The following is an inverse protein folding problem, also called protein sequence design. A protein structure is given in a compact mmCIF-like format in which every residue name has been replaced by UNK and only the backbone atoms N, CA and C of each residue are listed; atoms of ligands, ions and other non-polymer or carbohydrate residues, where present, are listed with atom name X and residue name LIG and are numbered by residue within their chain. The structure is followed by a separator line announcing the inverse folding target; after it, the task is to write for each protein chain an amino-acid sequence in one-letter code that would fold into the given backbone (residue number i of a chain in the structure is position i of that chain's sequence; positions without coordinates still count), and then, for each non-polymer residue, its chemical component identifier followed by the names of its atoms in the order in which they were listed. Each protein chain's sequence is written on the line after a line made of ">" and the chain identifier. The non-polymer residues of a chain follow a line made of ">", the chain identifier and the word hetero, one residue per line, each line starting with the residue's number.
data_IF_435437023021
#
_entry.id   IF_435437023021
#
_cell.length_a   1.000
_cell.length_b   1.000
_cell.length_c   1.000
_cell.angle_alpha   90.00
_cell.angle_beta   90.00
_cell.angle_gamma   90.00
#
_symmetry.space_group_name_H-M   'P 1'
#
loop_
_entity.id
_entity.type
_entity.pdbx_description
1 polymer ?
#
# COMPACT_ATOMS: atom_id res chain seq x y z
N UNK A 1 -5.02 14.97 -16.26
CA UNK A 1 -4.59 13.68 -15.88
C UNK A 1 -4.33 13.77 -14.81
N UNK A 2 -4.62 12.93 -13.26
CA UNK A 2 -4.49 12.86 -12.35
C UNK A 2 -3.04 12.13 -12.11
N UNK A 3 -2.15 12.38 -11.22
CA UNK A 3 -1.05 11.33 -10.61
C UNK A 3 -1.93 10.19 -10.09
N UNK A 4 -1.36 9.55 -9.51
CA UNK A 4 -1.65 8.00 -9.16
C UNK A 4 -0.95 8.08 -7.70
N UNK A 5 -1.59 7.26 -6.94
CA UNK A 5 -0.64 6.62 -5.37
C UNK A 5 -0.99 5.36 -5.40
N UNK A 6 -0.18 4.85 -4.60
CA UNK A 6 -0.36 3.54 -3.81
C UNK A 6 0.07 3.57 -2.58
N UNK A 7 -0.95 3.05 -1.61
CA UNK A 7 -1.03 3.05 0.17
C UNK A 7 -0.86 1.53 -0.10
N UNK A 8 0.28 0.99 0.74
CA UNK A 8 -0.17 -0.12 1.51
C UNK A 8 -0.66 0.21 3.05
N UNK A 9 -1.43 -1.29 3.24
CA UNK A 9 -1.98 -1.17 4.24
C UNK A 9 -2.57 -0.15 4.70
N UNK A 10 -3.44 0.30 3.59
CA UNK A 10 -4.46 1.30 3.99
C UNK A 10 -5.92 1.34 4.45
N UNK A 11 -6.45 0.00 4.82
CA UNK A 11 -7.62 -0.14 4.96
C UNK A 11 -8.12 0.33 6.24
N UNK A 12 -7.30 0.59 7.13
CA UNK A 12 -7.21 1.56 8.49
C UNK A 12 -6.56 2.20 8.77
N UNK A 13 -6.37 2.82 10.12
CA UNK A 13 -5.69 3.85 10.72
C UNK A 13 -4.92 5.01 10.14
N UNK A 14 -3.35 4.69 10.38
CA UNK A 14 -2.33 5.82 9.60
C UNK A 14 -2.68 5.54 7.93
N UNK A 15 -2.68 4.60 7.53
CA UNK A 15 -2.43 4.18 5.74
C UNK A 15 -4.07 5.23 5.36
N UNK A 16 -5.04 4.79 6.09
CA UNK A 16 -6.62 4.80 5.48
C UNK A 16 -6.39 6.53 5.74
N UNK A 17 -6.03 7.59 6.50
CA UNK A 17 -5.53 8.81 6.71
C UNK A 17 -5.00 9.60 5.70
N UNK A 18 -3.96 8.93 5.24
CA UNK A 18 -2.44 9.18 4.07
C UNK A 18 -3.79 8.76 2.97
N UNK A 19 -4.20 8.26 2.51
CA UNK A 19 -4.99 7.43 1.60
C UNK A 19 -6.20 8.83 1.16
N UNK A 20 -6.72 9.39 2.19
CA UNK A 20 -8.00 10.36 2.38
C UNK A 20 -7.39 11.20 1.56
N UNK A 21 -6.08 12.17 2.31
CA UNK A 21 -5.67 12.81 2.23
C UNK A 21 -4.89 13.21 0.58
N UNK A 22 -4.52 12.36 0.28
CA UNK A 22 -3.80 11.85 -1.16
C UNK A 22 -4.98 12.11 -2.14
N UNK A 23 -6.03 11.57 -1.74
CA UNK A 23 -7.18 11.90 -2.25
C UNK A 23 -7.88 13.33 -2.49
N UNK A 24 -7.64 14.28 -1.35
CA UNK A 24 -8.02 15.16 -0.91
C UNK A 24 -7.31 16.33 -1.66
N UNK A 25 -5.91 16.06 -2.16
CA UNK A 25 -5.00 16.89 -2.77
C UNK A 25 -5.28 16.34 -4.72
N UNK A 26 -6.24 15.03 -4.81
CA UNK A 26 -6.71 14.96 -6.40
C UNK A 26 -5.84 13.61 -7.32
N UNK A 27 -4.74 13.15 -5.67
CA UNK A 27 -4.41 12.14 -6.74
C UNK A 27 -5.31 10.71 -6.77
N UNK A 28 -5.29 9.97 -7.74
CA UNK A 28 -6.15 8.74 -7.64
C UNK A 28 -5.27 7.47 -6.72
N UNK A 29 -5.72 6.64 -5.81
CA UNK A 29 -5.37 6.02 -5.08
C UNK A 29 -5.40 4.50 -5.22
N UNK A 30 -4.88 3.79 -4.99
CA UNK A 30 -4.68 2.37 -5.21
C UNK A 30 -4.82 2.08 -3.46
N UNK A 31 -5.74 1.42 -2.91
CA UNK A 31 -6.02 0.86 -1.59
C UNK A 31 -5.31 -0.53 -1.10
N UNK A 32 -4.18 -0.75 -0.75
CA UNK A 32 -3.72 -1.87 -0.50
C UNK A 32 -4.18 -2.13 0.92
N UNK A 33 -4.68 -3.81 0.96
CA UNK A 33 -4.96 -4.68 2.13
C UNK A 33 -4.48 -5.65 2.31
N UNK A 34 -4.04 -6.24 3.42
CA UNK A 34 -3.78 -7.99 3.68
C UNK A 34 -5.14 -8.55 3.60
N UNK A 35 -6.28 -8.10 4.83
CA UNK A 35 -7.23 -9.57 5.00
C UNK A 35 -8.85 -8.41 5.09
N UNK A 36 -8.62 -7.10 5.22
CA UNK A 36 -9.72 -6.46 5.50
C UNK A 36 -10.69 -5.82 4.77
N UNK A 37 -11.20 -6.51 3.38
CA UNK A 37 -12.03 -6.08 2.05
C UNK A 37 -12.70 -5.49 2.50
N UNK A 38 -13.32 -5.71 3.70
CA UNK A 38 -15.04 -5.05 3.65
C UNK A 38 -14.44 -3.48 4.19
N UNK A 39 -13.07 -3.16 5.26
CA UNK A 39 -12.43 -1.94 5.36
C UNK A 39 -11.60 -1.07 4.83
N UNK A 40 -11.28 -1.45 3.35
CA UNK A 40 -10.81 -1.64 2.46
C UNK A 40 -11.50 -0.80 1.27
N UNK A 41 -13.10 -1.40 1.16
CA UNK A 41 -13.59 -1.24 0.10
C UNK A 41 -14.86 0.11 0.59
N UNK A 42 -14.58 0.56 2.19
CA UNK A 42 -15.41 1.37 2.36
C UNK A 42 -14.31 2.74 2.45
N UNK A 43 -12.82 2.27 2.53
CA UNK A 43 -12.06 3.79 2.44
C UNK A 43 -11.96 4.00 0.81
N UNK A 44 -12.00 3.07 -0.48
CA UNK A 44 -12.55 3.47 -1.56
C UNK A 44 -13.68 4.25 -2.08
N UNK A 45 -14.80 3.57 -1.35
CA UNK A 45 -15.96 4.69 -1.63
C UNK A 45 -15.60 5.89 -0.80
N UNK A 46 -14.92 6.80 0.14
CA UNK A 46 -14.65 7.71 1.01
C UNK A 46 -13.63 8.51 -0.10
N UNK A 47 -13.16 7.77 -0.58
CA UNK A 47 -11.97 8.21 -1.71
C UNK A 47 -12.48 8.63 -3.27
N UNK A 48 -13.71 7.78 -3.40
CA UNK A 48 -14.27 8.60 -4.96
C UNK A 48 -15.61 9.52 -4.55
N UNK A 49 -15.83 9.56 -3.29
CA UNK A 49 -16.61 10.40 -3.06
C UNK A 49 -15.95 12.23 -3.15
N UNK A 50 -14.72 11.83 -2.90
CA UNK A 50 -13.86 13.24 -3.20
C UNK A 50 -13.45 13.73 -4.68
N UNK A 51 -14.09 12.42 -5.57
CA UNK A 51 -14.03 13.13 -7.00
C UNK A 51 -12.72 12.35 -7.82
N UNK A 52 -12.02 11.35 -6.91
CA UNK A 52 -10.43 10.86 -8.03
C UNK A 52 -11.18 9.53 -7.85
N UNK A 53 -10.27 9.08 -8.88
CA UNK A 53 -10.55 7.13 -8.87
C UNK A 53 -10.13 6.21 -7.60
N UNK A 54 -10.13 5.41 -7.60
CA UNK A 54 -9.63 4.22 -6.28
C UNK A 54 -10.09 3.11 -6.20
N UNK A 55 -9.44 2.02 -5.79
CA UNK A 55 -9.93 0.52 -6.11
C UNK A 55 -8.71 0.08 -4.77
N UNK A 56 -9.48 -1.17 -4.08
CA UNK A 56 -8.54 -1.89 -3.55
C UNK A 56 -8.03 -3.21 -4.45
N UNK A 57 -6.95 -3.72 -3.59
CA UNK A 57 -5.98 -4.63 -4.27
C UNK A 57 -5.28 -5.24 -3.50
N UNK A 58 -5.66 -6.76 -2.86
CA UNK A 58 -4.89 -7.77 -1.87
C UNK A 58 -3.65 -8.02 -2.37
N UNK A 59 -2.94 -8.34 -1.13
CA UNK A 59 -1.52 -8.35 -1.52
C UNK A 59 -0.77 -8.44 -0.31
N UNK A 60 -0.13 -9.51 0.05
CA UNK A 60 0.98 -9.89 1.62
C UNK A 60 2.12 -8.55 1.09
N UNK A 61 2.14 -7.97 1.46
CA UNK A 61 3.76 -7.14 0.82
C UNK A 61 5.37 -8.28 1.45
N UNK A 62 4.95 -8.86 2.14
CA UNK A 62 5.94 -9.95 2.13
C UNK A 62 6.37 -10.90 1.29
N UNK A 63 5.18 -10.75 0.56
CA UNK A 63 5.44 -11.72 -0.69
C UNK A 63 5.72 -10.77 -1.79
N UNK A 64 7.06 -11.55 -2.52
CA UNK A 64 7.57 -10.25 -4.09
C UNK A 64 6.68 -10.33 -4.91
N UNK A 65 6.47 -11.68 -5.28
CA UNK A 65 5.43 -11.72 -6.01
C UNK A 65 3.96 -11.23 -6.40
N UNK A 66 3.68 -11.00 -5.11
CA UNK A 66 1.76 -10.34 -5.10
C UNK A 66 2.43 -8.86 -4.93
N UNK A 67 3.27 -8.48 -4.71
CA UNK A 67 3.67 -7.17 -4.61
C UNK A 67 3.97 -6.63 -6.10
N UNK A 68 4.62 -7.52 -6.96
CA UNK A 68 4.59 -7.29 -8.58
C UNK A 68 3.11 -7.15 -9.44
N UNK A 69 2.48 -8.01 -8.50
CA UNK A 69 1.43 -8.23 -9.67
C UNK A 69 0.26 -7.12 -9.12
N UNK A 70 0.38 -6.60 -7.71
CA UNK A 70 -0.43 -5.40 -7.22
C UNK A 70 0.57 -4.09 -7.96
N UNK A 71 1.56 -3.75 -8.17
CA UNK A 71 2.47 -2.67 -8.75
C UNK A 71 1.62 -3.28 -10.69
N UNK A 72 1.48 -3.83 -11.16
CA UNK A 72 1.06 -4.13 -12.40
C UNK A 72 -0.04 -3.57 -12.53
N UNK A 73 -1.48 -4.06 -11.67
CA UNK A 73 -3.21 -3.88 -11.83
C UNK A 73 -2.57 -1.92 -11.14
N UNK A 74 -1.95 -1.79 -10.77
CA UNK A 74 -1.98 -0.59 -10.31
C UNK A 74 -1.93 0.60 -12.06
N UNK A 75 -1.01 0.00 -12.72
CA UNK A 75 -0.46 0.70 -13.71
C UNK A 75 -1.69 0.55 -14.45
N UNK A 76 -2.18 -0.73 -14.87
CA UNK A 76 -3.08 -1.33 -15.82
C UNK A 76 -4.21 -0.04 -15.65
N UNK A 77 -4.88 0.51 -14.41
CA UNK A 77 -6.02 0.66 -14.06
C UNK A 77 -5.54 2.32 -13.97
N UNK A 78 -4.20 2.96 -13.10
CA UNK A 78 -3.93 4.76 -13.20
C UNK A 78 -3.16 5.16 -14.42
N UNK A 79 -2.49 4.03 -15.19
CA UNK A 79 -1.36 4.22 -16.16
C UNK A 79 0.26 5.18 -15.61
N UNK A 80 -0.27 4.83 -14.17
CA UNK A 80 1.38 5.35 -13.34
C UNK A 80 1.48 4.86 -11.57
N UNK A 81 2.08 4.97 -11.67
CA UNK A 81 2.42 5.12 -9.66
C UNK A 81 3.46 6.23 -9.75
N UNK A 82 2.89 7.67 -9.27
CA UNK A 82 3.81 8.38 -9.00
C UNK A 82 4.22 8.32 -7.38
N UNK A 83 3.59 7.97 -6.54
CA UNK A 83 3.88 8.05 -5.16
C UNK A 83 3.87 6.64 -4.51
N UNK A 84 4.67 6.42 -3.66
CA UNK A 84 4.11 4.96 -2.98
C UNK A 84 4.47 5.05 -1.64
N UNK A 85 3.39 4.91 -0.88
CA UNK A 85 3.34 4.80 0.79
C UNK A 85 3.62 3.83 1.65
N UNK A 86 4.67 3.47 1.75
CA UNK A 86 5.01 1.59 2.67
C UNK A 86 4.71 2.39 4.15
N UNK A 87 3.09 1.62 4.45
CA UNK A 87 3.18 1.50 5.77
C UNK A 87 1.95 0.26 5.74
N UNK A 88 2.19 -0.25 5.49
CA UNK A 88 1.80 -1.59 5.62
C UNK A 88 3.18 -2.28 6.57
N UNK A 89 2.02 -2.92 7.74
CA UNK A 89 2.92 -3.53 8.62
C UNK A 89 2.10 -4.32 9.82
N UNK A 90 2.84 -4.77 10.63
CA UNK A 90 2.27 -5.82 11.36
C UNK A 90 2.82 -5.43 12.90
N UNK A 91 1.97 -5.58 13.94
CA UNK A 91 2.53 -5.33 15.89
C UNK A 91 2.25 -6.69 16.01
N UNK A 92 3.07 -6.83 17.84
CA UNK A 92 2.83 -7.79 18.17
C UNK A 92 2.89 -7.49 19.75
N UNK A 93 1.67 -6.86 20.08
CA UNK A 93 1.49 -6.72 21.44
C UNK A 93 1.94 -7.35 22.44
N UNK A 94 3.72 -7.40 22.59
CA UNK A 94 4.16 -8.17 24.12
C UNK A 94 4.96 -7.42 24.86
N UNK A 95 5.52 -7.92 25.53
CA UNK A 95 6.57 -7.13 26.10
C UNK A 95 8.41 -7.88 25.34
N UNK A 96 9.42 -7.06 25.18
CA UNK A 96 10.13 -7.60 24.41
C UNK A 96 11.35 -8.94 25.03
N UNK A 97 10.57 -9.14 26.25
CA UNK A 97 11.24 -10.49 26.89
C UNK A 97 10.41 -11.85 27.02
N UNK A 98 8.50 -11.47 27.02
CA UNK A 98 8.09 -12.14 26.01
C UNK A 98 7.64 -12.43 24.98
N UNK A 99 8.38 -12.07 23.88
CA UNK A 99 8.35 -12.08 22.56
C UNK A 99 8.52 -13.29 21.94
N UNK A 100 8.18 -13.68 21.72
CA UNK A 100 8.41 -15.40 21.03
C UNK A 100 9.50 -14.79 19.50
N UNK A 101 10.16 -15.93 19.40
CA UNK A 101 11.52 -15.52 18.01
C UNK A 101 10.38 -15.58 16.98
N UNK A 102 9.09 -16.16 16.71
CA UNK A 102 8.28 -16.02 15.35
C UNK A 102 7.51 -14.93 15.64
N UNK A 103 7.31 -14.09 16.41
CA UNK A 103 6.79 -12.90 16.60
C UNK A 103 7.33 -12.15 16.17
N UNK A 104 9.13 -12.08 16.65
CA UNK A 104 9.61 -11.09 16.00
C UNK A 104 10.04 -11.34 14.88
N UNK A 105 10.27 -12.21 14.19
CA UNK A 105 10.43 -12.72 12.72
C UNK A 105 9.38 -12.31 11.98
N UNK A 106 7.80 -12.50 12.33
CA UNK A 106 6.87 -11.95 11.69
C UNK A 106 6.86 -10.17 11.39
N UNK A 107 6.89 -9.85 12.36
CA UNK A 107 7.45 -8.44 12.45
C UNK A 107 8.27 -7.93 11.53
N UNK A 108 9.53 -8.68 11.58
CA UNK A 108 10.47 -8.57 10.69
C UNK A 108 10.33 -8.14 8.81
N UNK A 109 9.45 -9.84 8.89
CA UNK A 109 9.28 -10.25 7.60
C UNK A 109 8.56 -8.91 6.84
N UNK A 110 7.46 -8.54 7.71
CA UNK A 110 6.31 -8.14 7.19
C UNK A 110 6.69 -6.90 6.98
N UNK A 111 7.33 -6.16 7.90
CA UNK A 111 7.66 -4.46 7.85
C UNK A 111 9.05 -4.31 7.24
N UNK A 112 9.75 -4.71 7.51
CA UNK A 112 11.29 -4.76 6.99
C UNK A 112 11.32 -5.22 5.32
N UNK A 113 10.60 -6.95 4.92
CA UNK A 113 10.91 -7.20 3.83
C UNK A 113 9.57 -6.80 3.16
N UNK A 114 8.56 -6.43 3.38
CA UNK A 114 7.08 -5.62 3.26
C UNK A 114 7.72 -4.40 2.08
N UNK A 115 8.72 -3.30 2.74
CA UNK A 115 9.08 -2.36 2.52
C UNK A 115 10.30 -2.11 1.20
N UNK A 116 11.13 -3.19 1.48
CA UNK A 116 11.95 -3.68 0.24
C UNK A 116 11.48 -4.06 -0.91
N UNK A 117 9.82 -5.37 -0.87
CA UNK A 117 9.63 -5.79 -1.96
C UNK A 117 8.82 -4.80 -2.90
N UNK A 118 8.21 -3.88 -1.97
CA UNK A 118 7.68 -2.54 -3.01
C UNK A 118 8.62 -1.33 -3.41
N UNK A 119 9.41 -1.27 -2.79
CA UNK A 119 10.45 -0.42 -3.33
C UNK A 119 11.48 -1.21 -4.83
N UNK A 120 11.47 -2.38 -4.65
CA UNK A 120 12.20 -3.07 -5.74
C UNK A 120 11.12 -3.03 -6.83
N UNK A 121 10.38 -3.52 -6.55
CA UNK A 121 8.72 -3.93 -7.76
C UNK A 121 8.65 -2.24 -8.32
N UNK A 122 8.38 -1.41 -7.61
CA UNK A 122 7.63 0.20 -8.11
C UNK A 122 8.71 0.64 -8.92
N UNK A 123 10.40 0.53 -8.62
CA UNK A 123 11.99 0.97 -8.78
C UNK A 123 11.75 1.18 -10.62
N UNK A 124 11.41 0.28 -10.93
CA UNK A 124 11.47 0.23 -12.49
C UNK A 124 10.33 0.91 -13.15
N UNK A 125 9.09 0.80 -12.63
CA UNK A 125 7.84 1.89 -13.30
C UNK A 125 8.11 3.32 -13.16
N UNK A 126 9.01 3.67 -11.96
CA UNK A 126 9.09 5.06 -11.73
C UNK A 126 10.37 5.52 -12.53
N UNK A 127 11.55 4.65 -12.80
CA UNK A 127 12.69 5.06 -13.85
C UNK A 127 12.10 5.25 -14.96
N UNK A 128 11.09 4.58 -15.39
CA UNK A 128 10.98 4.41 -16.66
C UNK A 128 9.95 5.71 -17.13
N UNK A 129 8.72 6.49 -16.13
CA UNK A 129 8.26 7.41 -16.22
C UNK A 129 9.03 8.62 -15.92
N UNK A 130 10.64 8.17 -15.09
CA UNK A 130 11.53 9.37 -14.87
C UNK A 130 10.72 10.28 -13.66
N UNK A 131 9.77 10.00 -12.82
CA UNK A 131 9.49 10.44 -11.57
C UNK A 131 8.98 9.86 -10.85
N UNK A 132 8.52 9.75 -9.38
CA UNK A 132 7.68 9.11 -8.45
C UNK A 132 8.73 9.15 -7.04
N UNK A 133 7.75 9.09 -6.05
CA UNK A 133 8.21 9.15 -5.10
C UNK A 133 7.89 8.05 -3.55
#
# INVERSE_FOLDING_TARGET
>A
MNKSALVTGASRGIGRSIALQLAEEGYNVAVNYAGSKDKAEAVVEEIKAKGVESFAIQANVAKGDEVKEMIKEVVSQFGSVDVLVNNAGITKDNLLMRMKEQEWDDVIDTNLKGVFNCIQKVTPQMLRQRSGA
#
